data_IF_234526732274
#
_entry.id   IF_234526732274
#
_cell.length_a   1.000
_cell.length_b   1.000
_cell.length_c   1.000
_cell.angle_alpha   90.00
_cell.angle_beta   90.00
_cell.angle_gamma   90.00
#
_symmetry.space_group_name_H-M   'P 1'
#
loop_
_entity.id
_entity.type
_entity.pdbx_description
1 polymer ?
#
# COMPACT_ATOMS: atom_id res chain seq x y z
N UNK A 1 -6.28 -7.82 -17.62
CA UNK A 1 -6.05 -8.13 -16.24
C UNK A 1 -7.21 -8.90 -15.90
N UNK A 2 -7.07 -10.30 -15.67
CA UNK A 2 -8.48 -11.50 -15.20
C UNK A 2 -8.46 -10.20 -14.06
N UNK A 3 -10.07 -11.11 -13.48
CA UNK A 3 -10.71 -9.87 -12.24
C UNK A 3 -10.43 -11.35 -10.97
N UNK A 4 -9.65 -11.19 -9.91
CA UNK A 4 -9.60 -11.89 -9.08
C UNK A 4 -10.86 -12.66 -8.87
N UNK A 5 -10.86 -13.73 -8.42
CA UNK A 5 -11.71 -14.23 -7.48
C UNK A 5 -12.01 -13.87 -5.97
N UNK A 6 -13.48 -12.96 -6.02
CA UNK A 6 -13.36 -12.74 -4.80
C UNK A 6 -13.70 -10.96 -4.51
N UNK A 7 -13.43 -10.30 -5.76
CA UNK A 7 -13.11 -8.82 -6.16
C UNK A 7 -14.59 -8.18 -6.53
N UNK A 8 -15.23 -7.40 -5.59
CA UNK A 8 -16.33 -6.92 -6.02
C UNK A 8 -16.40 -5.27 -6.72
N UNK A 9 -17.22 -5.07 -7.57
CA UNK A 9 -17.15 -3.81 -8.10
C UNK A 9 -18.13 -2.62 -7.36
N UNK A 10 -17.60 -1.72 -6.76
CA UNK A 10 -17.86 -0.38 -5.95
C UNK A 10 -17.29 1.02 -6.83
N UNK A 11 -18.39 1.75 -6.84
CA UNK A 11 -18.11 2.78 -7.31
C UNK A 11 -17.44 2.93 -8.79
N UNK A 12 -17.42 2.27 -9.51
CA UNK A 12 -16.35 2.39 -10.54
C UNK A 12 -15.13 1.66 -10.22
N UNK A 13 -14.93 1.13 -9.40
CA UNK A 13 -13.36 0.56 -8.44
C UNK A 13 -13.74 -0.86 -8.48
N UNK A 14 -12.76 -1.96 -8.67
CA UNK A 14 -13.04 -3.19 -8.14
C UNK A 14 -11.95 -3.53 -6.48
N UNK A 15 -13.06 -3.69 -5.92
CA UNK A 15 -12.56 -3.94 -4.36
C UNK A 15 -11.70 -4.93 -4.16
N UNK A 16 -10.56 -6.05 -4.07
CA UNK A 16 -10.23 -7.05 -3.54
C UNK A 16 -9.44 -6.66 -2.44
N UNK A 17 -9.56 -7.89 -1.56
CA UNK A 17 -9.01 -8.06 0.13
C UNK A 17 -8.07 -9.57 -0.50
N UNK A 18 -6.62 -9.31 -0.16
CA UNK A 18 -6.03 -10.78 -0.59
C UNK A 18 -5.51 -11.22 0.65
N UNK A 19 -5.79 -12.23 0.61
CA UNK A 19 -5.41 -13.63 1.90
C UNK A 19 -4.12 -14.09 1.99
N UNK A 20 -3.35 -12.54 2.51
CA UNK A 20 -1.22 -13.31 2.02
C UNK A 20 -1.37 -13.01 3.64
N UNK A 21 -0.41 -13.84 4.15
CA UNK A 21 0.77 -13.49 5.55
C UNK A 21 1.16 -12.39 5.58
N UNK A 22 1.28 -11.51 6.58
CA UNK A 22 2.20 -10.25 6.57
C UNK A 22 3.29 -10.20 5.64
N UNK A 23 3.31 -9.57 4.77
CA UNK A 23 4.54 -9.84 3.97
C UNK A 23 5.55 -8.54 4.45
N UNK A 24 6.93 -9.27 4.84
CA UNK A 24 7.84 -8.31 5.45
C UNK A 24 9.19 -8.49 4.77
N UNK A 25 10.15 -7.87 4.10
CA UNK A 25 9.27 -6.33 3.88
C UNK A 25 7.98 -6.52 2.92
N UNK A 26 7.33 -5.30 2.77
CA UNK A 26 5.95 -4.93 1.34
C UNK A 26 6.54 -4.28 0.56
N UNK A 27 7.00 -4.61 -0.47
CA UNK A 27 7.35 -4.19 -1.35
C UNK A 27 6.19 -3.23 -2.38
N UNK A 28 5.99 -1.73 -2.70
CA UNK A 28 5.60 -1.26 -3.21
C UNK A 28 5.86 -0.41 -4.69
N UNK A 29 5.32 -0.95 -5.96
CA UNK A 29 6.20 -0.29 -6.87
C UNK A 29 4.79 0.92 -7.20
N UNK A 30 5.58 2.02 -7.36
CA UNK A 30 5.10 3.24 -7.52
C UNK A 30 5.24 3.73 -8.39
N UNK A 31 4.47 3.38 -9.67
CA UNK A 31 4.56 3.66 -11.36
C UNK A 31 3.65 4.70 -11.40
N UNK A 32 4.16 5.92 -11.71
CA UNK A 32 3.72 6.71 -12.26
C UNK A 32 2.38 6.87 -13.06
N UNK A 33 2.18 5.34 -13.69
CA UNK A 33 0.65 5.14 -14.52
C UNK A 33 -0.25 5.02 -13.65
N UNK A 34 -0.35 4.41 -12.17
CA UNK A 34 -1.33 4.00 -11.64
C UNK A 34 -1.73 4.82 -10.46
N UNK A 35 -1.20 6.08 -10.28
CA UNK A 35 -0.99 6.59 -9.29
C UNK A 35 -0.53 6.08 -7.85
N UNK A 36 -0.49 7.31 -7.02
CA UNK A 36 0.31 6.82 -5.64
C UNK A 36 -0.62 6.65 -4.97
N UNK A 37 -0.02 5.45 -3.89
CA UNK A 37 -0.49 4.69 -2.74
C UNK A 37 -0.79 5.75 -1.50
N UNK A 38 -2.00 5.67 -0.71
CA UNK A 38 -2.24 6.09 0.89
C UNK A 38 -2.07 5.13 1.34
N UNK A 39 -1.13 5.95 2.86
CA UNK A 39 -0.92 5.08 3.88
C UNK A 39 -1.85 5.43 4.96
N UNK A 40 -3.24 4.44 5.34
CA UNK A 40 -3.94 4.85 6.55
C UNK A 40 -3.85 4.34 8.10
N UNK A 41 -3.66 5.02 9.17
CA UNK A 41 -3.47 4.87 10.07
C UNK A 41 -4.23 5.88 11.06
N UNK A 42 -4.01 5.46 12.38
CA UNK A 42 -4.86 6.61 13.43
C UNK A 42 -6.74 7.13 12.58
N UNK A 43 -7.26 6.78 11.94
CA UNK A 43 -8.05 6.88 10.87
C UNK A 43 -7.96 7.94 10.21
N UNK A 44 -6.58 8.14 9.75
CA UNK A 44 -6.10 9.35 8.90
C UNK A 44 -5.59 9.10 7.54
N UNK A 45 -5.66 9.09 6.58
CA UNK A 45 -4.80 8.50 4.93
C UNK A 45 -3.82 9.78 4.40
N UNK A 46 -2.82 9.25 4.35
CA UNK A 46 -1.58 10.21 4.07
C UNK A 46 -1.46 9.78 2.92
N UNK A 47 -0.91 10.76 1.75
CA UNK A 47 -0.53 10.14 0.14
C UNK A 47 1.31 10.27 0.70
N UNK A 48 1.41 8.78 -0.06
CA UNK A 48 3.04 8.56 0.22
C UNK A 48 3.89 9.64 -0.53
N UNK A 49 3.69 10.86 -1.59
CA UNK A 49 4.28 11.63 -1.58
C UNK A 49 4.52 12.70 -0.48
N UNK A 50 3.53 12.89 0.28
CA UNK A 50 4.16 13.64 1.46
C UNK A 50 5.11 13.93 2.03
N UNK A 51 5.90 12.30 1.86
CA UNK A 51 7.07 12.00 2.45
C UNK A 51 8.29 12.14 1.31
N UNK A 52 7.52 11.39 0.14
CA UNK A 52 9.24 10.68 -0.83
C UNK A 52 8.75 11.52 -1.81
N UNK A 53 8.40 12.86 -2.46
CA UNK A 53 7.40 13.58 -3.28
C UNK A 53 6.90 12.62 -4.19
N UNK A 54 6.42 12.95 -5.66
CA UNK A 54 5.62 12.65 -6.40
C UNK A 54 6.08 11.18 -7.01
N UNK A 55 5.53 10.05 -7.24
CA UNK A 55 6.03 9.05 -8.13
C UNK A 55 6.45 9.25 -9.56
N UNK A 56 7.68 9.47 -9.40
CA UNK A 56 8.48 10.35 -10.90
C UNK A 56 9.24 9.51 -11.36
N UNK A 57 10.15 8.65 -10.43
CA UNK A 57 11.51 7.92 -10.81
C UNK A 57 11.12 6.04 -11.38
N UNK A 58 12.13 5.56 -12.19
CA UNK A 58 11.88 4.50 -12.62
C UNK A 58 13.24 3.77 -12.08
N UNK A 59 13.26 2.88 -10.98
CA UNK A 59 12.05 2.18 -10.40
C UNK A 59 11.46 3.17 -9.06
N UNK A 60 10.58 3.97 -8.76
CA UNK A 60 10.14 4.18 -7.40
C UNK A 60 9.30 3.10 -6.76
N UNK A 61 10.46 2.36 -6.43
CA UNK A 61 9.76 1.17 -5.30
C UNK A 61 10.44 1.34 -4.25
N UNK A 62 9.42 1.48 -2.95
CA UNK A 62 9.62 0.93 -1.84
C UNK A 62 9.46 -0.03 -0.65
N UNK A 63 10.21 -0.19 -0.14
CA UNK A 63 9.76 -0.99 0.76
C UNK A 63 9.28 -0.79 2.40
N UNK A 64 8.39 -1.47 2.49
CA UNK A 64 7.28 -1.12 3.93
C UNK A 64 8.06 -2.40 4.96
N UNK A 65 8.65 -1.60 6.07
CA UNK A 65 9.26 -2.73 7.02
C UNK A 65 8.00 -2.66 8.49
N UNK A 66 7.56 -3.72 8.57
CA UNK A 66 6.92 -3.24 10.16
C UNK A 66 7.83 -2.88 11.16
N UNK A 67 6.86 -2.38 12.08
CA UNK A 67 7.03 -1.96 13.40
C UNK A 67 7.74 -2.91 14.24
N UNK A 68 9.07 -2.58 15.00
CA UNK A 68 9.54 -3.71 15.80
C UNK A 68 8.79 -3.24 17.22
N UNK A 69 7.80 -4.46 17.52
CA UNK A 69 6.67 -4.22 18.50
C UNK A 69 8.17 -4.60 20.02
N UNK A 70 8.02 -3.33 20.34
CA UNK A 70 9.12 -3.44 21.58
C UNK A 70 8.38 -3.92 22.58
N UNK A 71 8.67 -5.74 22.98
CA UNK A 71 8.21 -6.25 24.06
C UNK A 71 8.27 -5.69 25.33
N UNK A 72 7.42 -5.03 26.23
CA UNK A 72 7.08 -4.60 27.26
C UNK A 72 7.00 -2.96 26.94
N UNK A 73 5.66 -2.79 26.93
CA UNK A 73 4.63 -1.95 28.71
C UNK A 73 3.57 -2.56 28.61
N UNK A 74 3.47 -3.47 29.90
CA UNK A 74 1.70 -3.72 29.99
C UNK A 74 1.42 -2.70 31.65
#
# INVERSE_FOLDING_TARGET
MEIPPGARLEKGSWHYQRHLPPLQPLSLGRTPQAGDYQLCFLQQCHEMSEWLGPPISNPASVDLWSCRIRSGQH
#
